data_IF_802854077279
#
_entry.id   IF_802854077279
#
_cell.length_a   1.000
_cell.length_b   1.000
_cell.length_c   1.000
_cell.angle_alpha   90.00
_cell.angle_beta   90.00
_cell.angle_gamma   90.00
#
_symmetry.space_group_name_H-M   'P 1'
#
loop_
_entity.id
_entity.type
_entity.pdbx_description
1 polymer ?
#
# COMPACT_ATOMS: atom_id res chain seq x y z
N UNK A 1 20.79 -9.07 -1.06
CA UNK A 1 20.35 -8.58 -2.50
C UNK A 1 19.43 -7.93 -2.48
N UNK A 2 18.77 -6.83 -2.53
CA UNK A 2 18.04 -5.85 -1.93
C UNK A 2 16.43 -6.37 -2.44
N UNK A 3 15.90 -6.16 -1.58
CA UNK A 3 14.01 -5.86 -1.97
C UNK A 3 13.68 -4.98 -2.90
N UNK A 4 12.39 -5.26 -3.63
CA UNK A 4 12.02 -4.41 -4.55
C UNK A 4 10.40 -4.61 -4.03
N UNK A 5 9.88 -3.31 -3.44
CA UNK A 5 8.61 -3.31 -2.98
C UNK A 5 8.32 -1.79 -4.04
N UNK A 6 6.81 -2.41 -4.39
CA UNK A 6 5.92 -1.56 -4.84
C UNK A 6 4.32 -1.36 -3.97
N UNK A 7 4.67 0.02 -3.70
CA UNK A 7 3.34 0.69 -2.44
C UNK A 7 2.08 1.19 -3.32
N UNK A 8 0.96 0.91 -3.33
CA UNK A 8 -0.38 1.65 -4.12
C UNK A 8 -0.24 2.85 -3.54
N UNK A 9 -1.27 4.28 -3.66
CA UNK A 9 -1.63 4.69 -2.85
C UNK A 9 -1.08 5.39 -1.31
N UNK A 10 0.29 5.86 -2.60
CA UNK A 10 1.35 6.45 -1.12
C UNK A 10 1.18 7.74 -0.95
N UNK A 11 0.06 8.79 -1.71
CA UNK A 11 -0.23 10.33 -2.23
C UNK A 11 -0.82 10.88 -0.67
N UNK A 12 -0.95 10.01 0.68
CA UNK A 12 -1.20 10.75 1.53
C UNK A 12 -0.18 10.36 2.34
N UNK A 13 -0.70 10.66 4.14
CA UNK A 13 0.00 10.36 5.25
C UNK A 13 0.46 9.03 5.47
N UNK A 14 -0.80 8.34 5.40
CA UNK A 14 -0.17 7.10 5.65
C UNK A 14 0.81 5.84 4.79
N UNK A 15 0.39 6.37 3.70
CA UNK A 15 0.89 5.73 2.60
C UNK A 15 2.47 6.27 2.45
N UNK A 16 2.78 7.47 2.83
CA UNK A 16 3.89 7.75 2.58
C UNK A 16 5.05 7.38 3.79
N UNK A 17 4.19 7.28 5.09
CA UNK A 17 4.89 6.73 6.40
C UNK A 17 5.29 4.94 6.33
N UNK A 18 4.43 4.46 5.09
CA UNK A 18 4.61 3.04 5.20
C UNK A 18 5.51 3.07 4.11
N UNK A 19 6.00 3.80 3.14
CA UNK A 19 6.97 3.99 2.32
C UNK A 19 8.37 4.57 2.79
N UNK A 20 8.74 4.97 3.91
CA UNK A 20 9.83 5.38 4.66
C UNK A 20 9.65 4.15 5.69
N UNK A 21 8.79 3.76 5.85
CA UNK A 21 9.19 2.69 7.05
C UNK A 21 9.64 1.34 6.48
N UNK A 22 9.57 0.93 5.33
CA UNK A 22 10.12 -0.11 4.87
C UNK A 22 11.13 0.34 3.77
N UNK A 23 11.20 1.53 3.41
CA UNK A 23 12.70 1.91 3.16
C UNK A 23 14.11 1.82 4.14
N UNK A 24 14.95 0.74 3.87
CA UNK A 24 15.69 0.35 4.52
C UNK A 24 17.03 0.33 3.74
N UNK A 25 18.03 -0.89 4.33
CA UNK A 25 19.07 -1.24 4.13
C UNK A 25 19.13 -2.20 2.93
N UNK A 26 19.35 -2.20 1.60
CA UNK A 26 19.11 -3.03 0.54
C UNK A 26 17.48 -3.06 0.37
N UNK A 27 16.89 -2.12 0.02
CA UNK A 27 15.21 -1.90 -0.45
C UNK A 27 15.22 -1.06 -1.60
N UNK A 28 14.54 -1.12 -2.67
CA UNK A 28 13.95 -0.54 -3.34
C UNK A 28 12.71 -0.20 -3.28
N UNK A 29 12.38 0.64 -3.14
CA UNK A 29 10.83 1.48 -2.72
C UNK A 29 10.03 2.09 -3.91
N UNK A 30 9.05 1.31 -4.92
CA UNK A 30 8.50 2.29 -5.81
C UNK A 30 7.14 2.78 -4.65
N UNK A 31 6.87 4.10 -4.53
CA UNK A 31 6.09 5.25 -3.70
C UNK A 31 4.86 5.08 -5.36
N UNK A 32 3.94 4.73 -5.25
CA UNK A 32 2.86 4.91 -6.13
C UNK A 32 2.23 6.15 -5.95
N UNK A 33 1.69 6.87 -6.82
CA UNK A 33 1.01 7.76 -6.27
C UNK A 33 0.02 8.23 -7.69
N UNK A 34 -1.31 7.92 -7.73
CA UNK A 34 -2.12 8.24 -8.75
C UNK A 34 -2.39 10.09 -8.99
N UNK A 35 -1.37 10.47 -10.14
CA UNK A 35 -1.66 11.60 -10.87
C UNK A 35 -2.59 12.48 -11.86
N UNK A 36 -3.62 12.74 -11.33
CA UNK A 36 -4.92 13.27 -12.36
C UNK A 36 -4.04 14.41 -12.46
N UNK A 37 -3.99 15.08 -13.18
CA UNK A 37 -3.58 16.33 -13.68
C UNK A 37 -2.73 17.01 -12.48
N UNK A 38 -1.46 16.31 -12.57
CA UNK A 38 -0.45 16.86 -11.26
C UNK A 38 -0.80 17.08 -10.13
N UNK A 39 -1.99 16.83 -9.35
CA UNK A 39 -2.62 16.99 -7.85
C UNK A 39 -1.80 16.32 -6.59
N UNK A 40 -0.47 15.10 -7.62
CA UNK A 40 0.18 15.07 -6.06
C UNK A 40 1.77 14.82 -6.79
N UNK A 41 1.96 16.21 -7.70
CA UNK A 41 3.40 16.83 -7.83
C UNK A 41 4.13 17.23 -7.00
N UNK A 42 3.50 17.70 -5.54
CA UNK A 42 4.42 18.55 -4.74
C UNK A 42 4.72 17.57 -3.30
N UNK A 43 3.78 16.80 -3.51
CA UNK A 43 4.18 15.28 -2.36
C UNK A 43 5.07 14.67 -2.82
N UNK A 44 4.71 14.25 -4.59
CA UNK A 44 6.61 13.68 -4.95
C UNK A 44 7.73 14.30 -4.57
N UNK A 45 7.35 15.35 -4.99
CA UNK A 45 8.84 16.04 -4.76
C UNK A 45 9.27 16.12 -3.37
N UNK A 46 8.19 16.13 -2.26
CA UNK A 46 8.09 16.11 -0.66
C UNK A 46 9.12 14.83 -0.50
N UNK A 47 8.36 13.37 -0.97
CA UNK A 47 9.00 12.52 -0.70
C UNK A 47 10.54 12.38 -0.98
N UNK A 48 10.87 12.67 -2.61
CA UNK A 48 12.36 12.90 -3.25
C UNK A 48 13.15 13.79 -2.02
N UNK A 49 12.75 14.65 -1.99
CA UNK A 49 13.69 15.27 -0.84
C UNK A 49 13.86 14.60 0.14
N UNK A 50 12.80 14.13 0.99
CA UNK A 50 13.17 13.09 2.12
C UNK A 50 13.68 11.87 1.82
N UNK A 51 13.76 11.24 0.91
CA UNK A 51 14.41 9.94 0.13
C UNK A 51 16.09 10.65 0.48
N UNK A 52 16.54 11.72 -0.93
CA UNK A 52 17.48 12.63 -0.63
C UNK A 52 18.23 12.67 0.62
N UNK A 53 17.70 13.01 1.74
CA UNK A 53 18.02 13.40 3.35
C UNK A 53 18.15 12.22 3.92
N UNK A 54 17.75 11.36 3.71
CA UNK A 54 17.61 9.90 4.33
C UNK A 54 18.45 9.23 3.95
N UNK A 55 19.29 9.39 2.39
CA UNK A 55 19.62 8.23 1.86
C UNK A 55 18.77 7.01 1.86
N UNK A 56 17.82 6.80 1.31
CA UNK A 56 16.68 5.88 1.20
C UNK A 56 16.64 5.59 -0.26
N UNK A 57 16.24 4.47 -0.53
CA UNK A 57 16.44 4.46 -1.99
C UNK A 57 14.83 4.10 -2.31
N UNK A 58 13.87 5.27 -2.44
CA UNK A 58 12.51 5.67 -1.70
C UNK A 58 12.35 6.28 -3.48
N UNK A 59 11.76 5.99 -4.37
CA UNK A 59 11.43 6.52 -5.62
C UNK A 59 9.41 7.08 -5.59
N UNK A 60 8.78 7.78 -5.47
CA UNK A 60 7.98 8.18 -5.73
C UNK A 60 7.69 8.16 -7.54
N UNK A 61 6.66 7.54 -7.74
CA UNK A 61 6.39 7.11 -9.46
C UNK A 61 4.88 7.50 -9.23
N UNK A 62 4.17 8.32 -10.57
CA UNK A 62 3.17 7.82 -11.16
C UNK A 62 2.41 6.74 -11.45
N UNK A 63 1.60 6.37 -10.62
CA UNK A 63 0.80 5.45 -10.96
C UNK A 63 -0.56 5.52 -10.78
N UNK A 64 -1.13 5.52 -11.40
CA UNK A 64 -2.68 5.33 -11.64
C UNK A 64 -3.39 4.10 -12.31
N UNK A 65 -3.69 3.17 -11.38
CA UNK A 65 -4.36 2.24 -11.49
C UNK A 65 -5.54 1.99 -12.58
N UNK A 66 -6.29 3.20 -12.36
CA UNK A 66 -7.87 3.39 -13.63
C UNK A 66 -7.22 3.50 -14.53
N UNK A 67 -5.99 4.18 -15.05
CA UNK A 67 -5.19 4.21 -16.36
C UNK A 67 -4.59 3.38 -16.63
N UNK A 68 -4.89 1.94 -17.42
CA UNK A 68 -4.78 0.33 -17.23
C UNK A 68 -3.19 0.36 -18.05
N UNK A 69 -3.39 1.13 -19.47
CA UNK A 69 -1.84 1.32 -20.12
C UNK A 69 -0.93 2.34 -19.47
N UNK A 70 -0.92 3.09 -18.80
CA UNK A 70 0.05 3.70 -17.79
C UNK A 70 0.70 2.72 -16.81
N UNK A 71 -0.45 2.40 -16.08
CA UNK A 71 -0.45 1.54 -14.67
C UNK A 71 0.70 -0.06 -15.56
N UNK A 72 0.47 -0.19 -16.66
CA UNK A 72 1.24 -1.51 -17.23
C UNK A 72 2.40 -1.08 -17.87
N UNK A 73 2.78 0.25 -18.01
CA UNK A 73 3.99 0.50 -18.89
C UNK A 73 4.65 1.00 -17.58
N UNK A 74 4.49 1.22 -16.38
CA UNK A 74 4.98 1.57 -14.79
C UNK A 74 5.52 0.33 -14.74
N UNK A 75 4.56 -0.56 -14.52
CA UNK A 75 4.98 -2.35 -13.85
C UNK A 75 6.03 -2.89 -14.20
N UNK A 76 5.75 -2.80 -16.20
CA UNK A 76 6.67 -3.29 -16.88
C UNK A 76 8.23 -2.55 -16.82
N UNK A 77 8.48 -1.70 -16.52
CA UNK A 77 9.82 -0.64 -16.61
C UNK A 77 10.09 -1.18 -14.87
N UNK A 78 9.23 -1.13 -14.15
CA UNK A 78 10.18 -1.74 -12.78
C UNK A 78 10.69 -3.35 -12.63
N UNK A 79 9.86 -4.34 -13.54
CA UNK A 79 10.45 -5.25 -13.91
C UNK A 79 11.31 -5.47 -14.61
N UNK A 80 11.31 -4.67 -15.68
CA UNK A 80 12.55 -4.53 -16.86
C UNK A 80 13.87 -3.87 -16.19
N UNK A 81 13.73 -3.32 -15.16
CA UNK A 81 14.95 -2.67 -14.18
C UNK A 81 15.32 -3.48 -13.43
N UNK A 82 14.66 -4.59 -12.38
CA UNK A 82 15.10 -4.94 -11.51
C UNK A 82 14.79 -6.77 -11.97
N UNK A 83 14.27 -6.84 -12.78
CA UNK A 83 13.75 -8.76 -13.32
C UNK A 83 12.48 -9.19 -12.52
N UNK A 84 11.97 -8.65 -11.28
CA UNK A 84 11.24 -8.85 -10.35
C UNK A 84 10.25 -7.90 -9.67
N UNK A 85 9.31 -7.88 -8.74
CA UNK A 85 8.70 -7.02 -8.08
C UNK A 85 8.90 -8.12 -6.60
N UNK A 86 9.42 -8.24 -5.27
CA UNK A 86 9.32 -9.04 -4.35
C UNK A 86 8.24 -8.51 -3.46
N UNK A 87 7.32 -7.55 -3.12
CA UNK A 87 6.59 -7.06 -2.36
C UNK A 87 5.49 -6.49 -3.04
N UNK A 88 4.14 -6.45 -2.97
CA UNK A 88 3.51 -5.06 -3.01
C UNK A 88 2.89 -4.95 -2.15
N UNK A 89 2.67 -3.53 -1.95
CA UNK A 89 1.54 -3.16 -0.59
C UNK A 89 0.42 -2.53 -1.38
N UNK A 90 -0.87 -3.09 -1.23
CA UNK A 90 -1.71 -2.62 -1.99
C UNK A 90 -2.71 -1.79 -0.66
N UNK A 91 -3.38 -0.87 -0.53
CA UNK A 91 -4.48 0.11 -0.02
C UNK A 91 -5.50 0.40 -0.82
N UNK A 92 -6.62 0.07 0.64
CA UNK A 92 -7.71 1.19 0.28
C UNK A 92 -7.14 2.51 0.30
N UNK A 93 -7.92 3.41 -0.59
CA UNK A 93 -8.07 5.10 -0.14
C UNK A 93 -8.26 5.61 0.87
N UNK A 94 -9.02 4.42 1.50
CA UNK A 94 -9.70 5.08 3.18
C UNK A 94 -11.12 6.01 3.19
N UNK A 95 -11.53 6.15 1.87
CA UNK A 95 -12.47 7.45 1.36
C UNK A 95 -14.07 7.04 1.63
N UNK A 96 -13.92 5.67 1.87
CA UNK A 96 -15.26 4.60 2.81
C UNK A 96 -15.22 4.69 3.74
N UNK A 97 -15.40 5.55 4.37
CA UNK A 97 -15.68 5.05 5.97
C UNK A 97 -17.18 4.20 6.78
N UNK A 98 -18.13 3.73 5.80
CA UNK A 98 -19.19 2.88 5.66
C UNK A 98 -18.68 1.60 5.52
N UNK A 99 -19.26 0.61 6.02
CA UNK A 99 -19.24 -0.78 6.05
C UNK A 99 -19.64 -1.51 5.10
N UNK A 100 -20.53 -0.22 4.21
CA UNK A 100 -21.45 -0.60 2.83
C UNK A 100 -21.38 0.63 1.99
N UNK A 101 -21.72 0.33 0.87
CA UNK A 101 -22.11 1.82 0.10
C UNK A 101 -23.11 2.77 0.46
N UNK A 102 -23.33 3.96 0.14
CA UNK A 102 -24.48 4.31 0.71
C UNK A 102 -24.75 5.70 -0.38
N UNK A 103 -25.85 5.92 -0.87
CA UNK A 103 -26.26 7.06 -2.25
C UNK A 103 -25.10 8.07 -2.36
N UNK A 104 -24.55 8.47 -1.48
CA UNK A 104 -23.60 9.62 -1.60
C UNK A 104 -22.14 9.43 -1.75
N UNK A 105 -21.61 8.04 -1.72
CA UNK A 105 -20.15 7.63 -2.01
C UNK A 105 -20.19 6.29 -3.11
N UNK A 106 -20.74 6.51 -3.92
CA UNK A 106 -21.25 5.37 -4.67
C UNK A 106 -19.61 5.35 -5.87
N UNK A 107 -19.76 6.71 -6.42
CA UNK A 107 -18.50 6.69 -6.96
C UNK A 107 -16.73 6.68 -6.70
N UNK A 108 -16.73 7.01 -5.29
CA UNK A 108 -15.36 6.06 -4.08
C UNK A 108 -15.71 4.88 -3.78
N UNK A 109 -16.72 3.97 -3.80
CA UNK A 109 -16.80 2.72 -3.96
C UNK A 109 -16.56 1.88 -5.34
N UNK A 110 -17.10 2.62 -6.30
CA UNK A 110 -16.87 2.40 -7.71
C UNK A 110 -15.02 2.34 -8.00
N UNK A 111 -14.64 3.51 -7.71
CA UNK A 111 -13.35 3.66 -7.76
C UNK A 111 -12.49 2.64 -6.95
N UNK A 112 -12.99 2.52 -5.80
CA UNK A 112 -12.01 1.41 -5.08
C UNK A 112 -12.17 -0.44 -5.49
N UNK A 113 -13.34 -0.22 -5.98
CA UNK A 113 -13.69 -1.83 -6.96
C UNK A 113 -12.81 -1.88 -7.95
N UNK A 114 -12.72 -0.80 -8.99
CA UNK A 114 -12.16 -0.35 -9.79
C UNK A 114 -10.53 -0.64 -9.75
N UNK A 115 -9.46 -0.13 -8.72
CA UNK A 115 -8.52 -0.09 -7.62
C UNK A 115 -8.43 -1.70 -7.38
N UNK A 116 -8.95 -2.26 -6.74
CA UNK A 116 -8.92 -3.62 -6.82
C UNK A 116 -8.62 -4.78 -8.09
N UNK A 117 -9.43 -4.53 -8.60
CA UNK A 117 -9.57 -5.04 -9.87
C UNK A 117 -8.52 -5.20 -10.91
N UNK A 118 -7.59 -3.73 -11.05
CA UNK A 118 -6.77 -3.33 -11.53
C UNK A 118 -5.33 -4.05 -11.00
N UNK A 119 -5.25 -3.89 -9.37
CA UNK A 119 -4.40 -4.70 -8.79
C UNK A 119 -4.43 -6.10 -9.39
N UNK A 120 -5.17 -6.94 -9.21
CA UNK A 120 -5.23 -8.63 -9.85
C UNK A 120 -4.97 -8.27 -11.27
N UNK A 121 -5.23 -7.62 -11.80
CA UNK A 121 -5.25 -7.98 -13.62
C UNK A 121 -3.78 -7.44 -14.01
N UNK A 122 -3.09 -6.02 -13.10
CA UNK A 122 -1.79 -5.87 -13.36
C UNK A 122 -0.69 -6.02 -12.81
N UNK A 123 -1.04 -6.78 -11.60
CA UNK A 123 0.16 -7.13 -10.21
C UNK A 123 0.17 -8.30 -10.54
N UNK A 124 -0.60 -8.62 -10.61
CA UNK A 124 -0.80 -10.33 -9.96
C UNK A 124 0.27 -11.30 -11.39
N UNK A 125 0.25 -10.64 -12.24
CA UNK A 125 1.11 -11.66 -13.60
C UNK A 125 2.81 -11.72 -13.35
N UNK A 126 2.75 -10.50 -12.76
CA UNK A 126 4.32 -10.48 -12.09
C UNK A 126 4.51 -11.59 -11.16
N UNK A 127 3.81 -11.52 -10.27
CA UNK A 127 3.98 -12.50 -8.76
C UNK A 127 3.74 -13.83 -9.51
N UNK A 128 2.91 -14.09 -10.30
CA UNK A 128 2.20 -15.35 -10.35
C UNK A 128 3.46 -15.98 -11.38
N UNK A 129 3.96 -15.09 -11.88
CA UNK A 129 5.41 -15.31 -13.20
C UNK A 129 6.11 -15.81 -12.11
N UNK A 130 6.86 -15.16 -10.92
CA UNK A 130 7.60 -15.47 -10.34
C UNK A 130 7.65 -16.46 -9.48
N UNK A 131 6.34 -17.00 -9.06
CA UNK A 131 5.87 -17.93 -8.32
C UNK A 131 6.28 -17.82 -6.90
N UNK A 132 6.86 -16.64 -6.55
CA UNK A 132 7.46 -15.71 -5.53
C UNK A 132 6.92 -14.52 -5.12
N UNK A 133 6.53 -14.24 -3.93
CA UNK A 133 6.34 -12.49 -3.65
C UNK A 133 5.41 -12.76 -2.71
N UNK A 134 5.36 -11.32 -1.79
CA UNK A 134 4.02 -11.04 -1.13
C UNK A 134 3.43 -9.97 -1.60
N UNK A 135 1.86 -10.41 -1.37
CA UNK A 135 0.94 -9.34 -1.16
C UNK A 135 0.45 -8.60 -0.27
N UNK A 136 0.77 -7.37 0.32
CA UNK A 136 0.21 -6.87 2.02
C UNK A 136 -1.07 -6.19 1.22
N UNK A 137 -2.02 -6.57 1.66
CA UNK A 137 -3.14 -5.88 1.54
C UNK A 137 -3.91 -5.23 2.87
N UNK A 138 -3.74 -3.61 2.90
CA UNK A 138 -4.70 -3.25 3.64
C UNK A 138 -5.86 -2.62 3.58
N UNK A 139 -6.99 -3.34 3.86
CA UNK A 139 -8.09 -3.36 4.05
C UNK A 139 -8.77 -2.08 4.33
N UNK A 140 -9.75 -1.65 4.02
CA UNK A 140 -10.49 -0.60 4.43
C UNK A 140 -11.98 -0.90 5.18
N UNK A 141 -12.73 -0.21 5.95
CA UNK A 141 -13.91 -0.82 7.11
C UNK A 141 -14.87 -1.10 5.92
N UNK A 142 -14.98 -1.71 4.61
CA UNK A 142 -16.04 -1.97 3.95
C UNK A 142 -15.97 -3.63 3.32
N UNK A 143 -17.12 -4.66 3.74
CA UNK A 143 -17.02 -5.91 3.65
C UNK A 143 -16.73 -6.60 2.27
N UNK A 144 -17.20 -5.72 1.06
CA UNK A 144 -16.69 -5.95 0.10
C UNK A 144 -15.44 -6.18 -0.45
N UNK A 145 -14.45 -5.14 0.03
CA UNK A 145 -12.98 -5.53 0.11
C UNK A 145 -12.41 -6.39 1.08
N UNK A 146 -12.69 -6.62 2.23
CA UNK A 146 -12.38 -7.92 2.84
C UNK A 146 -12.61 -9.23 2.36
N UNK A 147 -13.63 -9.88 1.24
CA UNK A 147 -14.14 -10.41 0.46
C UNK A 147 -13.31 -10.63 -0.57
N UNK A 148 -12.72 -9.81 -1.39
CA UNK A 148 -11.99 -9.31 -2.38
C UNK A 148 -10.84 -9.92 -2.36
N UNK A 149 -9.94 -9.28 -0.81
CA UNK A 149 -8.73 -9.60 -0.15
C UNK A 149 -8.47 -10.82 -0.39
N UNK A 150 -9.68 -11.70 0.64
CA UNK A 150 -9.56 -13.25 0.91
C UNK A 150 -9.46 -14.20 -0.43
N UNK A 151 -10.44 -13.58 -1.75
CA UNK A 151 -10.50 -13.95 -2.67
C UNK A 151 -9.08 -14.39 -3.43
N UNK A 152 -8.65 -13.14 -3.39
CA UNK A 152 -6.93 -12.57 -3.99
C UNK A 152 -6.25 -13.25 -3.40
N UNK A 153 -6.44 -13.65 -2.09
CA UNK A 153 -5.47 -14.54 -1.33
C UNK A 153 -5.16 -15.88 -1.67
N UNK A 154 -6.56 -16.42 -1.89
CA UNK A 154 -6.51 -17.76 -2.26
C UNK A 154 -6.26 -18.02 -3.64
N UNK A 155 -5.95 -16.91 -4.74
CA UNK A 155 -5.81 -16.90 -6.03
C UNK A 155 -4.06 -16.91 -6.01
N UNK A 156 -3.54 -16.11 -5.22
CA UNK A 156 -2.24 -15.89 -5.37
C UNK A 156 -1.45 -17.14 -4.58
N UNK A 157 -2.22 -18.34 -3.58
CA UNK A 157 -1.48 -19.03 -2.76
C UNK A 157 -1.11 -20.41 -3.78
N UNK A 158 -2.34 -20.93 -4.83
CA UNK A 158 -1.83 -21.66 -5.83
C UNK A 158 -0.73 -21.41 -6.69
N UNK A 159 -0.33 -20.24 -6.57
CA UNK A 159 0.68 -19.70 -7.33
C UNK A 159 2.10 -19.61 -6.47
N UNK A 160 1.93 -19.89 -5.12
CA UNK A 160 2.88 -19.59 -4.13
C UNK A 160 3.65 -18.81 -3.89
N UNK A 161 2.32 -17.32 -4.06
CA UNK A 161 2.85 -16.21 -3.89
C UNK A 161 1.86 -15.86 -2.47
N UNK A 162 2.90 -15.21 -1.54
CA UNK A 162 2.15 -15.34 0.03
C UNK A 162 1.12 -13.96 0.06
N UNK A 163 -0.14 -13.73 0.81
CA UNK A 163 0.01 -12.69 0.83
C UNK A 163 -1.00 -12.49 2.67
N UNK A 164 -0.70 -11.46 3.11
CA UNK A 164 -1.35 -10.63 4.47
C UNK A 164 -2.19 -9.75 4.08
N UNK A 165 -3.57 -10.17 4.63
CA UNK A 165 -4.74 -9.18 4.97
C UNK A 165 -4.30 -8.57 6.07
N UNK A 166 -4.64 -6.76 5.65
CA UNK A 166 -4.29 -6.06 7.50
C UNK A 166 -5.53 -5.47 7.46
N UNK A 167 -6.49 -5.98 8.75
CA UNK A 167 -7.56 -4.67 8.83
C UNK A 167 -6.57 -3.36 9.64
N UNK A 168 -6.66 -2.29 9.34
CA UNK A 168 -5.95 -1.12 10.00
C UNK A 168 -6.51 -0.64 11.12
N UNK A 169 -5.97 0.03 11.97
CA UNK A 169 -6.47 0.72 13.88
C UNK A 169 -7.71 1.60 13.35
N UNK A 170 -8.71 1.97 13.50
CA UNK A 170 -9.72 2.33 13.44
C UNK A 170 -9.50 4.07 14.00
N UNK A 171 -8.53 5.04 13.52
CA UNK A 171 -7.96 6.01 13.79
C UNK A 171 -8.69 6.80 12.85
N UNK A 172 -9.60 8.21 12.60
CA UNK A 172 -9.34 8.90 12.13
C UNK A 172 -8.59 9.31 11.38
N UNK A 173 -7.71 9.19 10.27
CA UNK A 173 -6.67 9.84 9.70
C UNK A 173 -7.43 11.22 8.79
N UNK A 174 -7.16 12.24 9.62
CA UNK A 174 -7.59 13.57 8.78
C UNK A 174 -6.50 13.70 7.60
N UNK A 175 -6.80 13.87 6.45
CA UNK A 175 -6.18 14.60 5.08
C UNK A 175 -5.39 15.45 6.17
N UNK A 176 -4.25 15.34 6.78
CA UNK A 176 -3.17 16.30 6.69
C UNK A 176 -2.30 16.12 5.40
N UNK A 177 -1.70 17.85 4.99
CA UNK A 177 -0.57 17.25 3.98
C UNK A 177 0.20 16.65 4.57
N UNK A 178 1.52 15.70 3.38
CA UNK A 178 2.31 15.05 3.91
C UNK A 178 3.90 15.47 4.39
N UNK A 179 3.27 16.10 6.03
CA UNK A 179 4.33 16.38 6.73
C UNK A 179 5.12 15.68 6.96
N UNK A 180 5.84 15.02 6.33
CA UNK A 180 7.56 14.44 6.42
C UNK A 180 8.32 15.55 7.14
N UNK A 181 8.41 16.77 7.23
CA UNK A 181 9.56 17.31 7.48
C UNK A 181 8.73 17.77 9.06
N UNK A 182 8.03 17.30 9.45
CA UNK A 182 7.79 17.91 10.64
C UNK A 182 7.29 19.27 11.60
N UNK A 183 6.05 19.65 10.22
CA UNK A 183 5.79 21.13 11.03
C UNK A 183 4.47 20.82 11.90
N UNK A 184 4.20 21.86 12.70
CA UNK A 184 2.67 21.30 13.46
C UNK A 184 1.69 22.26 13.14
N UNK A 185 1.34 21.63 12.29
CA UNK A 185 0.04 21.72 11.90
C UNK A 185 -1.12 20.01 12.40
N UNK A 186 -1.81 20.90 13.26
CA UNK A 186 -2.79 19.06 13.92
C UNK A 186 -2.57 18.21 13.26
N UNK A 187 -1.34 17.52 14.18
CA UNK A 187 -1.23 15.98 14.71
C UNK A 187 -1.99 15.65 15.22
N UNK A 188 -2.99 14.97 14.38
CA UNK A 188 -3.65 13.69 14.58
C UNK A 188 -3.26 13.04 15.25
N UNK A 189 -3.55 12.30 16.38
CA UNK A 189 -2.94 10.58 16.68
C UNK A 189 -1.88 9.96 15.70
N UNK A 190 -1.01 9.79 15.80
CA UNK A 190 -0.32 9.09 14.92
C UNK A 190 0.28 7.67 15.24
N UNK A 191 -0.10 6.96 16.34
CA UNK A 191 0.45 6.00 16.93
C UNK A 191 -0.22 5.11 16.24
N UNK A 192 -1.40 4.89 15.33
CA UNK A 192 -1.80 3.94 14.94
C UNK A 192 -1.45 3.70 13.51
N UNK A 193 -1.14 5.02 12.77
CA UNK A 193 -0.53 4.63 11.61
C UNK A 193 0.93 4.46 11.70
N UNK A 194 1.80 4.62 12.84
CA UNK A 194 3.09 4.41 12.90
C UNK A 194 2.92 2.89 13.19
N UNK A 195 2.44 2.51 14.10
CA UNK A 195 1.87 0.84 14.57
C UNK A 195 2.10 -0.05 13.57
N UNK A 196 0.99 0.64 12.44
CA UNK A 196 1.11 -0.17 11.26
C UNK A 196 1.73 -0.04 10.06
N UNK A 197 2.78 0.51 9.74
CA UNK A 197 4.14 1.15 8.92
C UNK A 197 5.17 -0.50 9.94
N UNK A 198 5.01 0.10 11.10
CA UNK A 198 6.28 -1.07 11.67
C UNK A 198 5.92 -2.82 11.52
N UNK A 199 4.33 -2.71 11.50
CA UNK A 199 3.83 -3.89 11.37
C UNK A 199 4.03 -4.24 10.12
N UNK A 200 4.12 -3.58 9.04
CA UNK A 200 4.24 -4.11 7.58
C UNK A 200 5.89 -3.86 6.91
N UNK A 201 6.91 -3.11 7.64
CA UNK A 201 8.36 -3.68 7.68
C UNK A 201 8.84 -5.03 8.66
N UNK A 202 8.26 -5.29 9.60
CA UNK A 202 8.17 -6.36 10.32
C UNK A 202 8.05 -7.85 9.10
N UNK A 203 6.81 -7.58 8.92
CA UNK A 203 5.92 -8.16 7.72
C UNK A 203 6.77 -9.06 6.88
N UNK A 204 7.29 -7.86 5.56
CA UNK A 204 8.31 -7.88 4.98
C UNK A 204 9.43 -8.37 5.31
N UNK A 205 9.98 -8.54 6.58
CA UNK A 205 11.19 -9.23 6.61
C UNK A 205 11.01 -10.58 7.83
N UNK A 206 10.24 -11.05 7.99
CA UNK A 206 10.05 -12.40 7.97
C UNK A 206 10.14 -12.90 7.32
N UNK A 207 11.19 -14.24 7.60
CA UNK A 207 10.97 -15.64 6.22
C UNK A 207 9.85 -16.11 5.46
N UNK A 208 9.85 -16.36 4.52
CA UNK A 208 8.73 -16.74 3.54
C UNK A 208 8.39 -18.26 4.63
N UNK A 209 7.09 -18.10 4.34
CA UNK A 209 6.15 -19.24 5.16
C UNK A 209 6.05 -18.82 7.04
N UNK A 210 6.57 -17.44 7.69
CA UNK A 210 6.50 -17.11 8.43
C UNK A 210 5.73 -16.06 8.79
N UNK A 211 4.92 -15.38 7.41
CA UNK A 211 4.36 -14.23 7.12
C UNK A 211 2.58 -14.37 7.46
N UNK A 212 2.09 -13.36 8.55
CA UNK A 212 0.64 -13.88 8.88
C UNK A 212 -0.22 -13.82 8.09
N UNK A 213 -1.10 -14.72 8.05
CA UNK A 213 -2.29 -14.52 6.56
C UNK A 213 -3.36 -12.99 6.83
N UNK A 214 -3.28 -12.51 8.05
CA UNK A 214 -4.25 -11.87 8.13
C UNK A 214 -3.88 -11.21 10.35
N UNK A 215 -3.73 -9.77 9.84
CA UNK A 215 -3.93 -9.16 11.11
C UNK A 215 -5.36 -7.84 11.44
N UNK A 216 -5.70 -8.11 12.63
CA UNK A 216 -6.75 -7.20 13.00
C UNK A 216 -6.24 -6.72 13.92
N UNK A 217 -6.24 -4.86 13.95
CA UNK A 217 -5.47 -4.00 15.01
C UNK A 217 -6.68 -3.47 15.51
N UNK A 218 -7.63 -3.90 15.60
CA UNK A 218 -9.33 -3.33 16.44
C UNK A 218 -9.54 -4.53 17.46
N UNK A 219 -8.90 -5.70 17.32
CA UNK A 219 -8.51 -6.68 18.13
C UNK A 219 -7.70 -6.71 19.24
N UNK A 220 -6.62 -6.02 18.91
CA UNK A 220 -5.36 -6.36 19.36
C UNK A 220 -5.86 -5.10 20.67
N UNK A 221 -6.44 -4.35 20.63
CA UNK A 221 -6.85 -3.15 21.46
C UNK A 221 -8.13 -3.69 22.50
N UNK A 222 -8.85 -4.76 22.29
CA UNK A 222 -9.67 -5.18 23.29
C UNK A 222 -9.19 -6.30 23.81
N UNK A 223 -8.08 -6.62 23.70
CA UNK A 223 -7.52 -8.32 24.59
C UNK A 223 -6.93 -7.34 25.59
N UNK A 224 -6.57 -6.01 26.13
CA UNK A 224 -5.71 -5.00 26.70
C UNK A 224 -6.21 -4.11 27.86
N UNK A 225 -8.31 -4.54 27.64
CA UNK A 225 -8.77 -4.03 29.00
C UNK A 225 -9.33 -5.51 29.92
#
# INVERSE_FOLDING_TARGET
>A
MGKIILITQANDRRGALIASEVSGNETVVYAGMPDRHGANLDKALEMEQYAEATDLDLRPIVLDLATRRHASEVIRKIVDDHGRIDVIVHRSNGKLASKQPAPGNFEEFENELQDAESVRDLLFPTLCHQKYGLLIWIAGDQVVMDAIAAEYAAELEIHGVETTIITPPNVPSRIAALDIAGSPELVGDMSGDIELAEAISRIINLPDGRRPKQIDFEMASLLFE
#
